data_IF_611524031901
#
_entry.id   IF_611524031901
#
_cell.length_a   1.000
_cell.length_b   1.000
_cell.length_c   1.000
_cell.angle_alpha   90.00
_cell.angle_beta   90.00
_cell.angle_gamma   90.00
#
_symmetry.space_group_name_H-M   'P 1'
#
loop_
_entity.id
_entity.type
_entity.pdbx_description
1 polymer ?
#
# COMPACT_ATOMS: atom_id res chain seq x y z
N UNK A 1 27.02 21.70 44.29
CA UNK A 1 26.16 21.77 42.83
C UNK A 1 26.64 20.98 42.07
N UNK A 2 27.79 20.49 41.36
CA UNK A 2 28.02 19.69 40.33
C UNK A 2 27.78 18.00 40.15
N UNK A 3 27.68 17.73 41.84
CA UNK A 3 26.96 16.35 41.32
C UNK A 3 25.38 15.52 41.50
N UNK A 4 24.57 17.00 41.63
CA UNK A 4 23.12 16.99 41.26
C UNK A 4 23.09 17.41 39.68
N UNK A 5 23.78 18.28 39.44
CA UNK A 5 23.66 18.58 37.93
C UNK A 5 24.01 17.06 36.78
N UNK A 6 24.91 16.50 36.53
CA UNK A 6 25.51 14.85 36.70
C UNK A 6 24.34 14.01 36.85
N UNK A 7 23.45 14.21 38.13
CA UNK A 7 22.61 12.82 37.98
C UNK A 7 21.31 13.41 37.24
N UNK A 8 20.85 14.64 37.35
CA UNK A 8 20.32 15.05 36.04
C UNK A 8 19.88 15.04 34.86
N UNK A 9 21.54 15.28 33.84
CA UNK A 9 21.83 15.07 32.74
C UNK A 9 21.68 13.29 32.59
N UNK A 10 21.85 11.97 33.63
CA UNK A 10 22.09 10.76 33.09
C UNK A 10 20.36 10.25 33.36
N UNK A 11 19.74 11.35 34.20
CA UNK A 11 18.26 10.75 34.18
C UNK A 11 17.39 11.43 33.09
N UNK A 12 17.71 12.24 32.24
CA UNK A 12 17.30 13.15 31.24
C UNK A 12 18.15 12.32 30.07
N UNK A 13 19.11 11.46 29.47
CA UNK A 13 19.92 10.51 28.83
C UNK A 13 18.74 9.21 28.25
N UNK A 14 18.14 8.99 29.82
CA UNK A 14 17.93 7.35 30.14
C UNK A 14 16.05 7.73 29.94
N UNK A 15 15.47 8.93 29.42
CA UNK A 15 14.18 8.76 29.24
C UNK A 15 14.01 9.25 27.50
N UNK A 16 15.79 9.28 27.13
CA UNK A 16 15.40 9.40 25.70
C UNK A 16 15.75 7.94 24.62
N UNK A 17 15.93 6.85 25.56
CA UNK A 17 16.04 5.63 24.93
C UNK A 17 14.72 4.93 25.02
N UNK A 18 13.52 5.72 24.91
CA UNK A 18 12.59 4.90 24.35
C UNK A 18 12.03 4.63 22.87
N UNK A 19 12.88 3.57 22.63
CA UNK A 19 12.75 3.18 21.33
C UNK A 19 11.58 3.10 21.17
N UNK A 20 10.73 3.58 19.66
CA UNK A 20 9.57 3.46 19.42
C UNK A 20 9.17 2.00 19.34
N UNK A 21 8.29 1.01 19.92
CA UNK A 21 7.91 -0.34 20.56
C UNK A 21 7.63 -0.52 18.87
N UNK A 22 8.56 -1.09 17.91
CA UNK A 22 8.21 -1.28 16.62
C UNK A 22 7.65 -3.36 17.03
N UNK A 23 6.05 -2.91 16.73
CA UNK A 23 5.27 -3.98 17.07
C UNK A 23 5.62 -4.98 15.90
N UNK A 24 6.17 -5.98 16.70
CA UNK A 24 6.46 -7.00 15.62
C UNK A 24 5.47 -7.70 15.49
N UNK A 25 4.35 -6.97 14.53
CA UNK A 25 2.68 -7.94 14.33
C UNK A 25 3.29 -8.83 13.53
N UNK A 26 3.14 -10.23 14.13
CA UNK A 26 3.57 -11.63 13.24
C UNK A 26 2.39 -11.40 11.75
N UNK A 27 3.33 -11.62 10.90
CA UNK A 27 2.38 -11.78 9.82
C UNK A 27 1.71 -12.77 9.38
N UNK A 28 2.18 -13.99 10.51
CA UNK A 28 0.96 -15.13 10.26
C UNK A 28 -0.08 -14.78 11.18
N UNK A 29 -0.37 -14.10 12.24
CA UNK A 29 -1.75 -13.52 13.24
C UNK A 29 -2.44 -12.79 12.01
N UNK A 30 -2.10 -11.51 11.36
CA UNK A 30 -2.85 -10.95 10.42
C UNK A 30 -3.50 -11.59 9.29
N UNK A 31 -2.66 -12.34 8.54
CA UNK A 31 -3.13 -13.35 7.79
C UNK A 31 -4.28 -14.96 8.30
N UNK A 32 -4.67 -15.04 9.66
CA UNK A 32 -5.08 -15.96 10.21
C UNK A 32 -6.50 -15.20 10.23
N UNK A 33 -6.66 -13.78 10.58
CA UNK A 33 -8.06 -12.96 11.48
C UNK A 33 -8.29 -12.01 10.05
N UNK A 34 -7.33 -11.61 8.83
CA UNK A 34 -7.72 -10.59 7.95
C UNK A 34 -7.62 -11.49 6.71
N UNK A 35 -8.27 -11.16 5.93
CA UNK A 35 -8.31 -11.10 4.22
C UNK A 35 -6.66 -10.10 3.83
N UNK A 36 -6.80 -10.39 2.26
CA UNK A 36 -5.82 -10.02 1.44
C UNK A 36 -5.56 -8.39 1.73
N UNK A 37 -6.73 -8.07 1.55
CA UNK A 37 -6.87 -6.29 2.05
C UNK A 37 -6.71 -5.67 3.59
N UNK A 38 -7.20 -6.50 4.46
CA UNK A 38 -6.37 -5.75 5.73
C UNK A 38 -4.90 -5.99 5.72
N UNK A 39 -4.08 -6.94 4.95
CA UNK A 39 -2.51 -7.06 4.98
C UNK A 39 -1.76 -5.85 4.07
N UNK A 40 -3.28 -5.74 3.23
CA UNK A 40 -2.57 -4.19 1.94
C UNK A 40 -2.93 -3.01 3.23
N UNK A 41 -4.19 -2.81 3.40
CA UNK A 41 -4.16 -1.94 4.27
C UNK A 41 -2.86 -1.28 5.59
N UNK A 42 -2.24 -2.55 6.07
CA UNK A 42 -1.47 -2.58 6.72
C UNK A 42 0.12 -2.19 6.81
N UNK A 43 0.13 -2.83 5.29
CA UNK A 43 1.33 -2.48 4.95
C UNK A 43 1.72 -1.65 3.79
N UNK A 44 0.58 -0.56 3.48
CA UNK A 44 0.47 0.31 2.49
C UNK A 44 1.09 1.59 2.46
N UNK A 45 1.62 2.05 3.37
CA UNK A 45 2.91 3.34 3.36
C UNK A 45 4.16 1.98 3.20
N UNK A 46 4.37 1.35 4.31
CA UNK A 46 5.89 0.51 3.75
C UNK A 46 5.87 0.40 2.65
N UNK A 47 5.17 -0.55 1.68
CA UNK A 47 4.96 -1.15 0.61
C UNK A 47 5.59 0.07 -0.60
N UNK A 48 4.71 1.17 -0.12
CA UNK A 48 4.82 2.55 -1.09
C UNK A 48 5.88 3.00 -1.71
N UNK A 49 6.86 3.42 0.32
CA UNK A 49 8.10 3.69 0.36
C UNK A 49 9.25 2.72 -0.60
N UNK A 50 8.62 1.88 -0.07
CA UNK A 50 9.67 0.62 -0.56
C UNK A 50 9.47 0.85 -2.72
N UNK A 51 8.32 0.69 -2.86
CA UNK A 51 8.19 1.05 -3.96
C UNK A 51 9.03 2.40 -4.54
N UNK A 52 8.70 3.48 -4.04
CA UNK A 52 9.21 4.57 -4.44
C UNK A 52 10.92 4.77 -4.52
N UNK A 53 11.12 4.26 -3.55
CA UNK A 53 12.56 4.09 -3.50
C UNK A 53 13.50 2.57 -4.69
N UNK A 54 12.42 1.62 -4.68
CA UNK A 54 13.17 0.41 -6.25
C UNK A 54 12.83 1.25 -7.13
N UNK A 55 11.60 2.43 -7.19
CA UNK A 55 11.80 2.94 -8.97
C UNK A 55 12.96 4.06 -9.01
N UNK A 56 12.90 4.58 -8.16
CA UNK A 56 13.90 5.92 -7.65
C UNK A 56 15.75 5.07 -8.42
N UNK A 57 16.14 4.39 -7.48
CA UNK A 57 17.30 3.23 -8.05
C UNK A 57 17.25 2.99 -9.22
N UNK A 58 16.05 2.96 -9.81
CA UNK A 58 16.38 2.45 -11.34
C UNK A 58 16.29 3.43 -12.68
N UNK A 59 16.28 4.91 -12.07
CA UNK A 59 15.90 6.00 -12.93
C UNK A 59 14.45 6.33 -13.07
N UNK A 60 13.22 5.68 -12.97
CA UNK A 60 12.18 5.58 -13.08
C UNK A 60 10.97 6.37 -11.67
N UNK A 61 11.48 6.91 -10.98
CA UNK A 61 11.18 7.79 -9.80
C UNK A 61 9.80 8.74 -10.50
N UNK A 62 9.09 8.86 -9.87
CA UNK A 62 7.86 9.90 -10.28
C UNK A 62 7.96 11.04 -9.11
N UNK A 63 7.81 12.67 -9.54
CA UNK A 63 7.18 13.71 -8.63
C UNK A 63 5.61 13.66 -8.59
N UNK A 64 4.94 12.66 -8.98
CA UNK A 64 3.65 12.46 -8.99
C UNK A 64 3.61 11.68 -7.21
N UNK A 65 2.11 12.32 -6.49
CA UNK A 65 1.57 11.48 -5.59
C UNK A 65 1.71 9.47 -5.57
N UNK A 66 2.38 9.19 -5.09
CA UNK A 66 1.67 7.85 -5.18
C UNK A 66 0.99 6.90 -3.41
N UNK A 67 0.38 5.64 -3.51
CA UNK A 67 -0.63 5.31 -2.84
C UNK A 67 -0.51 3.72 -2.75
N UNK A 68 -0.73 2.91 -2.07
CA UNK A 68 -0.88 1.39 -2.07
C UNK A 68 -2.39 1.00 -1.72
N UNK A 69 -2.82 0.50 -2.83
CA UNK A 69 -4.33 0.16 -2.39
C UNK A 69 -4.85 -1.62 -3.13
N UNK A 70 -5.79 -1.92 -2.42
CA UNK A 70 -6.10 -3.33 -2.56
C UNK A 70 -6.40 -2.94 -3.94
N UNK A 71 -6.30 -4.86 -4.88
CA UNK A 71 -6.75 -4.66 -5.98
C UNK A 71 -8.00 -6.32 -5.63
N UNK A 72 -9.01 -5.72 -6.40
CA UNK A 72 -10.39 -6.09 -6.20
C UNK A 72 -10.90 -6.84 -7.76
N UNK A 73 -11.20 -8.10 -7.44
CA UNK A 73 -11.59 -8.77 -8.74
C UNK A 73 -13.23 -8.15 -9.00
N UNK A 74 -13.24 -8.02 -10.33
CA UNK A 74 -14.70 -7.44 -10.97
C UNK A 74 -15.58 -8.80 -10.51
N UNK A 75 -16.64 -8.90 -10.79
CA UNK A 75 -17.67 -10.04 -10.14
C UNK A 75 -17.64 -10.72 -9.20
N UNK A 76 -16.63 -11.22 -8.47
CA UNK A 76 -16.66 -11.60 -7.40
C UNK A 76 -15.95 -10.56 -5.79
N UNK A 77 -15.55 -9.91 -5.82
CA UNK A 77 -15.43 -8.66 -4.78
C UNK A 77 -14.51 -8.67 -4.22
N UNK A 78 -13.38 -10.22 -4.81
CA UNK A 78 -12.37 -11.16 -3.60
C UNK A 78 -11.27 -9.98 -4.17
N UNK A 79 -10.57 -9.36 -2.79
CA UNK A 79 -8.98 -9.13 -2.85
C UNK A 79 -8.03 -10.22 -3.47
N UNK A 80 -7.53 -9.97 -4.30
CA UNK A 80 -6.74 -10.74 -4.77
C UNK A 80 -5.29 -10.05 -5.08
N UNK A 81 -4.89 -9.03 -4.25
CA UNK A 81 -3.51 -8.66 -4.68
C UNK A 81 -3.79 -6.89 -4.40
N UNK A 82 -2.39 -6.34 -4.68
CA UNK A 82 -2.30 -4.93 -4.24
C UNK A 82 -1.76 -4.27 -5.23
N UNK A 83 -2.08 -2.85 -5.49
CA UNK A 83 -1.71 -1.99 -6.80
C UNK A 83 -0.80 -0.76 -5.90
N UNK A 84 0.39 0.04 -6.31
CA UNK A 84 0.60 1.23 -6.46
C UNK A 84 -0.06 2.16 -7.10
N UNK A 85 -0.60 3.02 -6.97
CA UNK A 85 -1.52 3.99 -8.21
C UNK A 85 -0.36 5.58 -8.07
N UNK A 86 -0.69 6.23 -9.45
CA UNK A 86 0.49 7.31 -9.21
C UNK A 86 -0.71 8.21 -10.44
N UNK A 87 -0.34 9.84 -9.59
CA UNK A 87 -1.22 10.55 -10.10
C UNK A 87 -1.16 11.72 -9.13
N UNK A 88 -2.15 13.19 -9.61
CA UNK A 88 -2.30 13.79 -8.92
C UNK A 88 -2.53 13.87 -7.56
N UNK A 89 -2.22 14.61 -6.55
CA UNK A 89 -2.46 14.33 -4.86
C UNK A 89 -3.59 13.84 -4.37
N UNK A 90 -4.65 15.19 -4.91
CA UNK A 90 -6.19 15.11 -4.39
C UNK A 90 -6.74 13.90 -5.18
N UNK A 91 -6.28 13.61 -6.85
CA UNK A 91 -7.05 11.63 -7.25
C UNK A 91 -6.04 10.72 -6.65
N UNK A 92 -5.50 10.95 -6.26
CA UNK A 92 -4.13 9.40 -5.16
C UNK A 92 -5.04 9.42 -4.21
N UNK A 93 -5.41 10.33 -3.48
CA UNK A 93 -5.89 9.98 -2.20
C UNK A 93 -7.58 10.14 -2.43
N UNK A 94 -8.27 10.48 -3.71
CA UNK A 94 -9.52 9.78 -3.43
C UNK A 94 -9.91 8.18 -4.28
N UNK A 95 -8.51 7.83 -4.48
CA UNK A 95 -8.64 6.27 -4.84
C UNK A 95 -8.57 4.95 -3.83
N UNK A 96 -9.61 4.68 -3.69
CA UNK A 96 -9.77 3.59 -2.50
C UNK A 96 -9.27 2.01 -2.95
N UNK A 97 -9.10 2.09 -4.23
CA UNK A 97 -9.12 0.32 -4.92
C UNK A 97 -8.95 0.69 -6.11
N UNK A 98 -8.30 -0.54 -6.63
CA UNK A 98 -8.02 -0.89 -7.70
C UNK A 98 -9.24 -2.01 -8.44
N UNK A 99 -9.81 -1.68 -9.32
CA UNK A 99 -11.05 -2.66 -9.75
C UNK A 99 -9.76 -3.57 -11.11
N UNK A 100 -9.71 -5.19 -10.96
CA UNK A 100 -9.60 -5.89 -11.62
C UNK A 100 -10.35 -6.58 -13.03
N UNK A 101 -10.63 -6.14 -14.19
CA UNK A 101 -11.41 -7.14 -15.27
C UNK A 101 -10.34 -7.66 -16.00
N UNK A 102 -10.83 -9.23 -16.06
CA UNK A 102 -10.49 -10.22 -16.83
C UNK A 102 -10.86 -10.56 -17.95
N UNK A 103 -9.99 -11.27 -18.78
CA UNK A 103 -11.01 -11.58 -20.38
C UNK A 103 -9.87 -12.17 -20.88
N UNK A 104 -10.30 -13.05 -21.79
CA UNK A 104 -9.53 -13.91 -22.94
C UNK A 104 -9.58 -13.02 -24.24
N UNK A 105 -8.65 -13.00 -25.16
CA UNK A 105 -8.37 -12.53 -26.11
C UNK A 105 -7.64 -13.69 -27.30
N UNK A 106 -8.14 -13.79 -28.47
CA UNK A 106 -8.27 -14.72 -30.06
C UNK A 106 -7.57 -16.24 -28.81
N UNK A 107 -9.27 -16.61 -28.95
CA UNK A 107 -8.97 -18.43 -28.37
C UNK A 107 -7.89 -18.32 -27.30
N UNK A 108 -7.87 -17.78 -26.28
CA UNK A 108 -7.37 -17.79 -24.67
C UNK A 108 -5.73 -17.88 -25.31
N UNK A 109 -5.17 -17.45 -26.05
CA UNK A 109 -4.06 -16.94 -26.09
C UNK A 109 -3.46 -16.02 -25.49
N UNK A 110 -4.34 -14.84 -25.45
CA UNK A 110 -4.01 -13.71 -24.42
C UNK A 110 -4.96 -13.57 -23.05
N UNK A 111 -4.77 -13.63 -21.94
CA UNK A 111 -5.13 -13.08 -21.00
C UNK A 111 -4.71 -11.95 -20.37
N UNK A 112 -5.98 -11.14 -20.79
CA UNK A 112 -5.84 -9.43 -20.23
C UNK A 112 -6.73 -8.94 -18.79
N UNK A 113 -5.70 -8.71 -18.02
CA UNK A 113 -6.14 -7.69 -16.95
C UNK A 113 -5.91 -6.37 -17.07
N UNK A 114 -7.38 -6.11 -17.03
CA UNK A 114 -7.45 -4.56 -16.94
C UNK A 114 -7.38 -3.93 -15.48
N UNK A 115 -6.45 -2.80 -15.70
CA UNK A 115 -6.55 -2.58 -13.72
C UNK A 115 -7.29 -1.11 -13.70
N UNK A 116 -7.89 -0.62 -12.96
CA UNK A 116 -8.75 0.74 -13.33
C UNK A 116 -9.08 0.93 -11.78
N UNK A 117 -8.06 2.33 -10.98
CA UNK A 117 -8.52 3.07 -9.77
C UNK A 117 -9.63 3.37 -9.72
N UNK A 118 -10.40 3.14 -8.87
CA UNK A 118 -11.72 3.44 -8.40
C UNK A 118 -11.77 4.04 -7.10
N UNK A 119 -13.00 4.96 -6.92
CA UNK A 119 -12.94 5.81 -5.59
C UNK A 119 -13.40 4.83 -4.48
N UNK A 120 -13.98 3.69 -4.49
CA UNK A 120 -14.83 3.02 -3.54
C UNK A 120 -14.43 1.43 -3.41
N UNK A 121 -13.80 1.05 -2.35
CA UNK A 121 -14.05 -0.91 -2.26
C UNK A 121 -15.33 -1.72 -2.45
N UNK A 122 -16.12 -0.79 -3.26
CA UNK A 122 -17.41 -1.61 -3.39
C UNK A 122 -17.49 -1.79 -4.85
N UNK A 123 -17.06 -3.03 -5.25
CA UNK A 123 -17.42 -3.55 -6.39
C UNK A 123 -18.56 -3.18 -7.59
N UNK A 124 -19.79 -3.09 -7.30
CA UNK A 124 -20.95 -2.78 -7.82
C UNK A 124 -21.09 -1.61 -7.90
N UNK A 125 -20.75 -0.38 -6.92
CA UNK A 125 -20.82 1.08 -6.66
C UNK A 125 -19.26 1.46 -6.69
N UNK A 126 -19.41 2.19 -7.72
CA UNK A 126 -17.97 2.85 -7.71
C UNK A 126 -18.06 3.56 -8.95
N UNK A 127 -16.75 4.87 -8.75
CA UNK A 127 -16.25 5.43 -10.35
C UNK A 127 -15.04 5.19 -10.48
N UNK A 128 -14.72 5.46 -11.48
CA UNK A 128 -13.21 5.81 -11.91
C UNK A 128 -12.32 6.82 -11.63
N UNK A 129 -11.52 6.59 -11.15
CA UNK A 129 -10.84 7.92 -10.97
C UNK A 129 -9.99 8.39 -11.38
N UNK A 130 -10.41 9.39 -12.73
CA UNK A 130 -9.58 9.66 -13.68
C UNK A 130 -8.16 10.38 -13.22
N UNK A 131 -7.59 10.50 -14.28
CA UNK A 131 -5.92 11.01 -13.68
C UNK A 131 -5.03 10.27 -12.92
N UNK A 132 -5.59 9.05 -12.64
CA UNK A 132 -4.73 8.05 -11.69
C UNK A 132 -4.41 7.07 -12.73
N UNK A 133 -3.19 6.27 -12.40
CA UNK A 133 -2.77 5.27 -13.36
C UNK A 133 -2.34 4.63 -12.41
N UNK A 134 -2.12 3.06 -12.66
CA UNK A 134 -1.31 1.77 -11.56
C UNK A 134 0.26 2.19 -12.32
N UNK A 135 1.30 2.09 -11.32
CA UNK A 135 1.98 2.01 -11.35
C UNK A 135 2.88 1.01 -10.94
N UNK A 136 2.56 -0.03 -10.05
CA UNK A 136 3.41 -0.95 -9.56
C UNK A 136 1.98 -2.28 -9.72
N UNK A 137 2.26 -3.40 -9.69
CA UNK A 137 1.24 -4.52 -8.87
C UNK A 137 2.09 -4.89 -7.92
N UNK A 138 1.26 -6.27 -6.75
CA UNK A 138 1.84 -6.34 -5.84
C UNK A 138 1.44 -7.73 -5.55
N UNK A 139 2.37 -8.69 -5.62
CA UNK A 139 1.48 -10.13 -5.51
C UNK A 139 2.01 -10.17 -3.89
N UNK A 140 0.83 -10.84 -3.03
CA UNK A 140 0.33 -11.27 -1.76
C UNK A 140 0.76 -12.40 -1.91
N UNK A 141 1.72 -13.27 -1.33
CA UNK A 141 2.09 -14.39 -1.56
C UNK A 141 1.61 -14.74 0.24
N UNK A 142 0.38 -15.55 0.16
CA UNK A 142 0.05 -16.24 1.55
C UNK A 142 -0.04 -17.73 1.41
#
# INVERSE_FOLDING_TARGET
MKKRVVASLLAVCLVLTAAPAVQAFGLGDILKVGGIGLLVDKFATPLNNFINTLMAKHGAGTDYATKVVPIISFGSGGHIGAAQVTGPQELVDQTEAVIQIEGNFNGNQFRVKALIPIDSKNPTNFSRVQGVGVSAVIDVKI
#
